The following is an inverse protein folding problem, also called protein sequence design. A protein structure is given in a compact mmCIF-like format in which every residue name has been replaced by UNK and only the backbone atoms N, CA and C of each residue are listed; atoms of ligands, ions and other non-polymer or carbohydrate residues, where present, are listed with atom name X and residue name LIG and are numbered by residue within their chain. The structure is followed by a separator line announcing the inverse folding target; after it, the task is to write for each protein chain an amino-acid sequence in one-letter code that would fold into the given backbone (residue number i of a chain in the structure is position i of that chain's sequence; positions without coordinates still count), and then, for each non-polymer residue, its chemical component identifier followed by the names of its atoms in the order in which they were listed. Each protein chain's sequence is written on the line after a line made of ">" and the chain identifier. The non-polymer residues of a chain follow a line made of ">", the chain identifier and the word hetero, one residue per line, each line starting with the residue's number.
data_IF_545949776765
#
_entry.id   IF_545949776765
#
_cell.length_a   1.000
_cell.length_b   1.000
_cell.length_c   1.000
_cell.angle_alpha   90.00
_cell.angle_beta   90.00
_cell.angle_gamma   90.00
#
_symmetry.space_group_name_H-M   'P 1'
#
loop_
_entity.id
_entity.type
_entity.pdbx_description
1 polymer ?
#
# COMPACT_ATOMS: atom_id res chain seq x y z
N UNK A 1 2.87 -13.09 10.95
CA UNK A 1 3.21 -11.65 11.65
C UNK A 1 2.50 -10.52 11.45
N UNK A 2 2.71 -10.31 10.02
CA UNK A 2 2.02 -8.75 9.27
C UNK A 2 0.92 -8.55 10.38
N UNK A 3 -0.77 -9.56 10.35
CA UNK A 3 -1.67 -8.73 11.05
C UNK A 3 -0.81 -8.76 12.59
N UNK A 4 -0.18 -9.20 13.45
CA UNK A 4 -0.01 -8.66 14.38
C UNK A 4 1.01 -7.39 14.73
N UNK A 5 2.03 -7.11 13.50
CA UNK A 5 2.54 -5.86 13.21
C UNK A 5 1.69 -4.95 13.25
N UNK A 6 0.48 -4.74 12.36
CA UNK A 6 -0.71 -3.35 12.14
C UNK A 6 -1.95 -3.54 13.06
N UNK A 7 -2.26 -5.00 13.73
CA UNK A 7 -2.62 -4.91 14.90
C UNK A 7 -2.49 -3.64 16.33
N UNK A 8 -1.25 -3.92 16.36
CA UNK A 8 -0.35 -4.11 17.74
C UNK A 8 0.71 -2.60 17.67
N UNK A 9 0.62 -2.57 16.71
CA UNK A 9 1.99 -1.16 16.54
C UNK A 9 3.03 -1.55 16.84
N UNK A 10 3.28 -3.09 15.92
CA UNK A 10 4.62 -3.47 16.82
C UNK A 10 5.90 -3.14 15.37
N UNK A 11 6.66 -2.34 15.23
CA UNK A 11 8.26 -2.55 14.16
C UNK A 11 8.37 -3.42 13.91
N UNK A 12 8.76 -4.60 15.35
CA UNK A 12 9.61 -5.66 15.20
C UNK A 12 9.04 -6.49 14.17
N UNK A 13 7.44 -6.82 14.42
CA UNK A 13 6.95 -8.07 13.70
C UNK A 13 6.87 -7.82 12.41
N UNK A 14 6.71 -6.46 12.13
CA UNK A 14 6.65 -5.87 10.33
C UNK A 14 8.60 -6.40 10.31
N UNK A 15 9.06 -6.53 11.11
CA UNK A 15 10.61 -6.22 10.71
C UNK A 15 10.88 -7.90 10.05
N UNK A 16 10.23 -8.77 10.96
CA UNK A 16 10.39 -10.55 10.67
C UNK A 16 9.31 -10.55 9.90
N UNK A 17 8.15 -10.43 9.56
CA UNK A 17 7.30 -10.72 8.37
C UNK A 17 8.33 -10.41 7.29
N UNK A 18 8.62 -9.15 6.98
CA UNK A 18 9.37 -8.90 6.07
C UNK A 18 11.20 -9.59 5.65
N UNK A 19 11.52 -9.98 6.58
CA UNK A 19 12.92 -10.87 6.82
C UNK A 19 12.24 -12.01 6.05
N UNK A 20 11.35 -12.51 6.61
CA UNK A 20 10.68 -14.14 6.04
C UNK A 20 10.28 -13.86 3.77
N UNK A 21 9.64 -12.78 3.88
CA UNK A 21 9.30 -12.69 2.50
C UNK A 21 10.46 -12.39 1.77
N UNK A 22 11.67 -11.92 2.27
CA UNK A 22 12.76 -11.16 1.17
C UNK A 22 13.91 -12.32 1.10
N UNK A 23 13.78 -13.14 2.25
CA UNK A 23 14.79 -14.60 2.08
C UNK A 23 13.86 -15.48 1.52
N UNK A 24 12.54 -15.70 1.29
CA UNK A 24 11.88 -16.63 0.57
C UNK A 24 12.29 -16.32 -1.01
N UNK A 25 12.30 -15.11 -1.31
CA UNK A 25 12.45 -14.39 -2.94
C UNK A 25 13.99 -14.63 -3.50
N UNK A 26 14.99 -14.89 -2.28
CA UNK A 26 16.05 -15.46 -2.80
C UNK A 26 16.12 -17.34 -3.65
N UNK A 27 15.28 -17.76 -2.37
CA UNK A 27 14.93 -19.27 -2.54
C UNK A 27 14.28 -20.05 -4.15
N UNK A 28 13.52 -18.92 -4.09
CA UNK A 28 12.30 -19.56 -5.31
C UNK A 28 12.49 -18.88 -6.41
N UNK A 29 13.82 -18.15 -6.83
CA UNK A 29 15.16 -17.89 -7.77
C UNK A 29 13.72 -17.07 -8.56
N UNK A 30 12.78 -16.43 -8.20
CA UNK A 30 12.23 -14.74 -8.94
C UNK A 30 12.73 -13.83 -9.33
N UNK A 31 12.32 -13.04 -10.54
CA UNK A 31 13.63 -12.29 -11.46
C UNK A 31 14.14 -11.42 -10.35
N UNK A 32 13.39 -10.40 -9.43
CA UNK A 32 14.12 -9.66 -8.53
C UNK A 32 14.53 -10.20 -7.51
N UNK A 33 14.41 -12.25 -7.15
CA UNK A 33 15.75 -12.69 -5.88
C UNK A 33 16.84 -12.66 -6.52
N UNK A 34 17.18 -12.52 -7.85
CA UNK A 34 18.50 -12.79 -8.97
C UNK A 34 19.31 -11.93 -8.50
N UNK A 35 18.50 -10.31 -8.16
CA UNK A 35 19.04 -8.92 -8.35
C UNK A 35 19.58 -8.67 -6.80
N UNK A 36 20.37 -8.23 -6.27
CA UNK A 36 21.05 -7.45 -5.47
C UNK A 36 21.27 -5.60 -5.25
N UNK A 37 20.61 -4.91 -4.76
CA UNK A 37 20.78 -3.68 -4.90
C UNK A 37 22.37 -3.70 -4.62
N UNK A 38 23.46 -2.34 -5.22
CA UNK A 38 24.64 -2.25 -5.27
C UNK A 38 24.12 -1.30 -3.68
N UNK A 39 25.30 -1.24 -2.72
CA UNK A 39 24.93 -0.17 -1.76
C UNK A 39 26.10 0.73 -2.11
N UNK A 40 25.84 1.83 -1.50
CA UNK A 40 26.77 2.99 -1.48
C UNK A 40 28.22 3.00 -1.19
N UNK A 41 28.41 2.11 -0.51
CA UNK A 41 29.56 1.70 0.01
C UNK A 41 30.71 0.56 -1.49
N UNK A 42 29.31 -0.33 -1.55
CA UNK A 42 30.20 -1.50 -3.20
C UNK A 42 30.33 0.16 -4.47
N UNK A 43 29.88 1.05 -4.58
CA UNK A 43 30.48 1.97 -5.19
C UNK A 43 30.68 3.11 -5.15
N UNK A 44 31.71 3.34 -3.57
CA UNK A 44 32.65 3.80 -3.27
C UNK A 44 32.33 5.03 -2.65
N UNK A 45 30.68 5.14 -2.26
CA UNK A 45 30.62 6.32 -1.63
C UNK A 45 30.08 6.50 -0.43
N UNK A 46 29.55 7.60 0.88
CA UNK A 46 29.29 7.24 1.94
C UNK A 46 27.60 6.90 1.80
N UNK A 47 26.69 6.53 2.71
CA UNK A 47 25.76 6.80 2.89
C UNK A 47 25.26 7.81 3.68
N UNK A 48 23.27 8.17 2.87
CA UNK A 48 23.17 9.43 3.07
C UNK A 48 22.25 8.98 4.72
N UNK A 49 22.37 9.87 5.68
CA UNK A 49 21.34 10.38 6.41
C UNK A 49 20.33 9.81 6.53
N UNK A 50 19.15 9.44 7.13
CA UNK A 50 17.85 9.13 7.01
C UNK A 50 16.96 10.31 7.38
N UNK A 51 17.63 11.30 7.61
CA UNK A 51 16.65 12.36 7.75
C UNK A 51 17.05 13.63 6.37
N UNK A 52 17.67 12.77 5.48
CA UNK A 52 17.92 14.17 4.29
C UNK A 52 17.43 12.89 3.33
N UNK A 53 16.53 11.87 4.00
CA UNK A 53 15.33 10.95 3.12
C UNK A 53 14.15 11.86 2.78
N UNK A 54 13.56 11.61 1.98
CA UNK A 54 11.84 12.04 2.36
C UNK A 54 10.89 11.68 3.35
N UNK A 55 10.39 12.39 3.59
CA UNK A 55 9.29 11.87 4.99
C UNK A 55 8.24 10.62 4.29
N UNK A 56 8.24 9.15 5.59
CA UNK A 56 7.25 8.15 4.40
C UNK A 56 6.04 8.94 4.34
N UNK A 57 5.42 10.13 5.00
CA UNK A 57 4.09 10.56 4.71
C UNK A 57 4.05 11.47 3.36
N UNK A 58 5.23 11.60 2.72
CA UNK A 58 5.47 11.71 1.05
C UNK A 58 5.45 10.86 0.12
N UNK A 59 6.10 9.82 0.65
CA UNK A 59 5.98 8.30 0.38
C UNK A 59 4.96 7.43 -0.01
N UNK A 60 4.29 7.69 0.92
CA UNK A 60 3.23 7.14 1.31
C UNK A 60 1.79 7.11 0.05
N UNK A 61 2.33 8.68 -0.05
CA UNK A 61 1.21 9.52 -1.37
C UNK A 61 1.42 8.65 -2.80
N UNK A 62 2.73 8.03 -3.33
CA UNK A 62 2.51 7.05 -4.49
C UNK A 62 1.54 5.78 -4.09
N UNK A 63 1.63 4.99 -2.90
CA UNK A 63 1.08 3.94 -2.86
C UNK A 63 -0.30 3.70 -3.15
N UNK A 64 -1.27 3.23 -4.16
CA UNK A 64 -2.68 2.43 -4.14
C UNK A 64 -2.43 1.39 -4.00
N UNK A 65 -3.92 1.28 -3.55
CA UNK A 65 -4.15 0.12 -3.58
C UNK A 65 -4.61 -0.73 -4.73
N UNK A 66 -4.43 -2.37 -5.15
CA UNK A 66 -4.84 -2.46 -5.96
C UNK A 66 -6.82 -2.51 -6.37
N UNK A 67 -6.95 -2.78 -7.63
CA UNK A 67 -8.00 -2.80 -8.31
C UNK A 67 -8.67 -4.10 -7.70
N UNK A 68 -9.70 -3.81 -7.10
CA UNK A 68 -10.69 -5.11 -5.88
C UNK A 68 -11.78 -4.57 -6.42
N UNK A 69 -12.54 -5.29 -6.88
CA UNK A 69 -14.04 -4.67 -7.27
C UNK A 69 -14.99 -5.18 -6.57
N UNK A 70 -15.91 -4.52 -5.85
CA UNK A 70 -17.13 -4.56 -5.71
C UNK A 70 -17.93 -5.63 -5.74
N UNK A 71 -18.36 -6.44 -4.97
CA UNK A 71 -18.26 -7.64 -5.23
C UNK A 71 -17.35 -9.38 -5.06
N UNK A 72 -16.63 -8.62 -5.29
CA UNK A 72 -15.42 -9.65 -5.12
C UNK A 72 -15.05 -9.64 -3.86
N UNK A 73 -14.97 -8.31 -3.26
CA UNK A 73 -15.25 -8.23 -1.50
C UNK A 73 -16.17 -7.34 -1.07
N UNK A 74 -16.29 -7.48 0.23
CA UNK A 74 -16.91 -6.67 0.80
C UNK A 74 -17.36 -5.33 1.12
N UNK A 75 -18.41 -4.58 0.72
CA UNK A 75 -18.70 -3.03 1.36
C UNK A 75 -17.71 -2.76 2.16
N UNK A 76 -17.25 -3.20 3.29
CA UNK A 76 -16.72 -3.07 4.00
C UNK A 76 -15.57 -2.57 4.06
N UNK A 77 -15.10 -3.58 3.41
CA UNK A 77 -13.48 -3.86 2.92
C UNK A 77 -13.26 -2.58 2.29
N UNK A 78 -14.01 -2.58 1.25
CA UNK A 78 -13.73 -1.81 0.06
C UNK A 78 -13.51 -0.33 0.48
N UNK A 79 -14.80 -0.07 1.19
CA UNK A 79 -14.44 1.36 1.81
C UNK A 79 -13.58 1.83 3.11
N UNK A 80 -12.99 1.06 3.87
CA UNK A 80 -11.72 0.84 4.83
C UNK A 80 -10.45 1.20 3.96
N UNK A 81 -10.54 0.72 2.75
CA UNK A 81 -9.20 0.93 1.89
C UNK A 81 -9.44 2.27 1.11
N UNK A 82 -10.29 2.67 1.07
CA UNK A 82 -11.08 4.16 0.44
C UNK A 82 -10.56 5.31 1.74
N UNK A 83 -11.07 5.10 2.89
CA UNK A 83 -10.94 5.82 3.92
C UNK A 83 -9.16 6.10 4.64
N UNK A 84 -9.07 5.09 4.42
CA UNK A 84 -7.44 4.73 4.68
C UNK A 84 -6.46 5.29 3.89
N UNK A 85 -7.06 5.09 2.48
CA UNK A 85 -6.04 5.86 1.40
C UNK A 85 -6.26 7.17 1.31
N UNK A 86 -7.44 7.58 1.54
CA UNK A 86 -7.63 8.92 1.40
C UNK A 86 -6.88 9.75 2.81
N UNK A 87 -7.20 9.03 4.31
CA UNK A 87 -6.42 9.69 5.26
C UNK A 87 -4.75 10.03 5.20
N UNK A 88 -4.00 9.22 3.84
CA UNK A 88 -2.72 9.02 4.35
C UNK A 88 -2.00 10.08 2.66
N UNK A 89 -3.79 10.52 2.01
CA UNK A 89 -3.04 11.05 0.59
C UNK A 89 -2.54 9.89 -0.50
N UNK A 90 -2.19 8.98 -0.38
CA UNK A 90 -2.45 7.81 -1.23
C UNK A 90 -3.95 7.67 -2.06
N UNK A 91 -3.68 6.80 -2.98
CA UNK A 91 -4.69 6.21 -3.70
C UNK A 91 -5.75 4.95 -3.56
N UNK A 92 -7.02 4.69 -3.76
CA UNK A 92 -7.51 3.36 -4.03
C UNK A 92 -8.39 3.49 -5.04
N UNK A 93 -8.68 2.35 -5.98
CA UNK A 93 -9.40 1.94 -7.02
C UNK A 93 -10.62 1.40 -6.86
N UNK A 94 -11.92 2.12 -7.38
CA UNK A 94 -12.89 1.09 -6.92
C UNK A 94 -13.19 -0.29 -7.82
N UNK A 95 -11.94 -0.65 -8.68
CA UNK A 95 -12.02 -1.67 -9.42
C UNK A 95 -13.38 -2.10 -10.23
N UNK A 96 -13.63 -3.05 -10.65
CA UNK A 96 -14.51 -3.13 -12.04
C UNK A 96 -16.46 -2.95 -11.64
N UNK A 97 -16.90 -3.06 -10.29
CA UNK A 97 -18.02 -3.57 -10.17
C UNK A 97 -18.67 -1.94 -9.87
N UNK A 98 -17.98 -0.81 -9.87
CA UNK A 98 -18.69 1.02 -9.87
C UNK A 98 -18.40 0.91 -8.68
N UNK A 99 -18.97 2.19 -8.16
CA UNK A 99 -19.04 2.73 -6.45
C UNK A 99 -20.32 3.40 -6.43
N UNK A 100 -20.90 2.90 -4.97
CA UNK A 100 -22.24 3.69 -4.82
C UNK A 100 -22.03 4.79 -4.57
N UNK A 101 -23.23 6.09 -4.98
CA UNK A 101 -23.13 7.19 -5.34
C UNK A 101 -23.28 7.95 -3.71
N UNK A 102 -23.32 7.38 -2.80
CA UNK A 102 -23.67 7.95 -1.37
C UNK A 102 -21.92 7.49 -0.87
N UNK A 103 -21.10 7.07 -1.64
CA UNK A 103 -19.74 7.03 -1.40
C UNK A 103 -19.14 8.81 -1.22
N UNK A 104 -19.56 9.98 -2.74
CA UNK A 104 -19.20 10.68 -3.12
C UNK A 104 -19.11 11.90 -1.66
N UNK A 105 -19.97 11.75 -0.79
CA UNK A 105 -20.43 12.76 0.56
C UNK A 105 -19.47 12.20 1.20
N UNK A 106 -18.63 13.68 1.71
CA UNK A 106 -17.75 12.97 2.94
C UNK A 106 -18.59 12.88 4.22
N UNK A 107 -17.92 11.78 5.09
CA UNK A 107 -18.41 11.65 6.38
C UNK A 107 -18.53 12.81 7.56
N UNK A 108 -19.22 12.33 8.54
CA UNK A 108 -19.51 13.60 9.45
C UNK A 108 -18.04 13.73 9.73
N UNK A 109 -17.48 13.01 10.10
CA UNK A 109 -16.15 13.15 10.58
C UNK A 109 -14.95 13.52 9.66
N UNK A 110 -15.36 13.80 8.82
CA UNK A 110 -14.45 14.34 7.38
C UNK A 110 -13.54 13.12 6.60
N UNK A 111 -13.86 12.17 6.89
CA UNK A 111 -13.48 11.16 5.95
C UNK A 111 -14.46 11.09 4.89
N UNK A 112 -13.36 10.48 3.97
CA UNK A 112 -13.93 9.96 3.07
C UNK A 112 -14.22 8.90 2.36
N UNK A 113 -15.08 8.28 1.98
CA UNK A 113 -15.50 6.50 1.21
C UNK A 113 -15.41 6.67 -0.12
N UNK A 114 -14.76 7.74 -0.89
CA UNK A 114 -14.45 8.04 -2.48
C UNK A 114 -13.51 7.45 -2.67
N UNK A 115 -13.40 6.32 -3.93
CA UNK A 115 -12.04 6.20 -4.36
C UNK A 115 -11.52 7.04 -4.66
N UNK A 116 -10.33 7.48 -5.34
CA UNK A 116 -9.70 8.50 -6.00
C UNK A 116 -9.31 7.84 -7.60
N UNK A 117 -9.23 7.04 -7.77
CA UNK A 117 -9.07 5.78 -9.29
C UNK A 117 -10.90 5.20 -9.33
N UNK A 118 -11.47 5.33 -10.65
CA UNK A 118 -12.09 4.61 -11.36
C UNK A 118 -11.97 4.24 -12.03
N UNK A 119 -12.12 2.70 -12.33
CA UNK A 119 -11.70 1.92 -13.58
C UNK A 119 -13.05 1.80 -13.85
N UNK A 120 -12.66 1.62 -15.76
CA UNK A 120 -13.57 1.56 -17.06
C UNK A 120 -12.78 -0.17 -17.22
N UNK A 121 -13.43 -0.77 -17.36
CA UNK A 121 -13.44 -2.37 -17.89
C UNK A 121 -14.30 -2.98 -19.16
N UNK A 122 -13.60 -3.96 -19.65
CA UNK A 122 -14.70 -4.57 -20.48
C UNK A 122 -15.78 -4.66 -20.72
N UNK A 123 -16.16 -4.77 -19.17
CA UNK A 123 -17.81 -4.83 -18.76
C UNK A 123 -18.48 -3.38 -18.51
N UNK A 124 -17.65 -2.02 -18.65
CA UNK A 124 -18.03 -1.14 -18.56
C UNK A 124 -17.77 -0.60 -16.96
#
# INVERSE_FOLDING_TARGET
>A
DLQHAVRGNLPEKYRSFAKQINEQTEQLLTLRGMFRIKTAEDMGRKPVPLDQVEPAKEIVKRFSTGAMSFGSISREAHTTLAIAMNRIGGRSNTGEGGEESDRYKPLPNGDSMRSKIKQVASGR
#
